data_IF_087219350391
#
_entry.id   IF_087219350391
#
_cell.length_a   1.000
_cell.length_b   1.000
_cell.length_c   1.000
_cell.angle_alpha   90.00
_cell.angle_beta   90.00
_cell.angle_gamma   90.00
#
_symmetry.space_group_name_H-M   'P 1'
#
loop_
_entity.id
_entity.type
_entity.pdbx_description
1 polymer ?
#
# COMPACT_ATOMS: atom_id res chain seq x y z
N UNK A 1 -5.78 5.41 28.14
CA UNK A 1 -6.44 4.11 28.83
C UNK A 1 -7.59 3.93 30.14
N UNK A 2 -8.73 4.24 30.18
CA UNK A 2 -9.06 4.38 31.47
C UNK A 2 -9.96 2.76 31.95
N UNK A 3 -10.22 2.21 31.44
CA UNK A 3 -10.81 0.79 32.06
C UNK A 3 -9.92 -0.74 31.11
N UNK A 4 -9.66 -1.36 31.68
CA UNK A 4 -9.31 -3.09 30.77
C UNK A 4 -10.43 -3.84 31.57
N UNK A 5 -11.06 -4.61 30.85
CA UNK A 5 -11.95 -5.87 30.73
C UNK A 5 -11.69 -7.17 30.27
N UNK A 6 -12.31 -8.01 30.87
CA UNK A 6 -11.54 -9.37 30.17
C UNK A 6 -13.23 -9.49 29.37
N UNK A 7 -13.60 -10.15 28.69
CA UNK A 7 -14.79 -10.41 28.29
C UNK A 7 -15.00 -11.90 27.34
N UNK A 8 -15.67 -12.34 27.36
CA UNK A 8 -16.11 -13.34 26.09
C UNK A 8 -16.59 -13.11 24.95
N UNK A 9 -17.07 -12.05 24.91
CA UNK A 9 -17.32 -11.49 23.76
C UNK A 9 -16.59 -9.95 23.27
N UNK A 10 -16.59 -9.64 21.69
CA UNK A 10 -15.71 -8.44 21.54
C UNK A 10 -16.57 -7.30 22.20
N UNK A 11 -16.18 -5.81 22.26
CA UNK A 11 -16.07 -5.10 22.57
C UNK A 11 -17.85 -4.46 21.69
N UNK A 12 -18.71 -4.38 22.47
CA UNK A 12 -19.76 -3.50 22.00
C UNK A 12 -19.58 -2.10 21.58
N UNK A 13 -18.94 -1.51 21.51
CA UNK A 13 -18.85 0.02 21.15
C UNK A 13 -18.64 -0.04 19.82
N UNK A 14 -19.74 0.87 18.98
CA UNK A 14 -19.79 1.14 17.60
C UNK A 14 -18.23 1.35 16.21
N UNK A 15 -17.32 1.59 17.26
CA UNK A 15 -16.32 1.19 16.21
C UNK A 15 -15.52 0.07 15.98
N UNK A 16 -16.43 -0.81 17.43
CA UNK A 16 -16.14 -2.56 16.77
C UNK A 16 -16.96 -2.69 15.88
N UNK A 17 -18.29 -2.93 16.44
CA UNK A 17 -19.31 -3.30 15.80
C UNK A 17 -19.52 -3.15 14.48
N UNK A 18 -19.56 -1.92 14.38
CA UNK A 18 -20.32 -1.03 13.04
C UNK A 18 -19.77 -0.18 12.34
N UNK A 19 -18.11 0.24 12.56
CA UNK A 19 -17.12 0.60 11.85
C UNK A 19 -15.82 -0.27 11.68
N UNK A 20 -15.01 0.20 10.77
CA UNK A 20 -13.74 -0.13 10.62
C UNK A 20 -13.69 -1.84 9.47
N UNK A 21 -14.66 -2.03 8.96
CA UNK A 21 -14.57 -3.52 8.29
C UNK A 21 -14.90 -3.02 7.20
N UNK A 22 -14.29 -3.88 6.17
CA UNK A 22 -13.94 -4.10 4.97
C UNK A 22 -15.36 -4.89 4.01
N UNK A 23 -16.05 -4.42 2.95
CA UNK A 23 -16.67 -4.99 2.65
C UNK A 23 -16.97 -5.30 0.37
N UNK A 24 -17.34 -6.01 0.29
CA UNK A 24 -17.67 -5.88 -1.18
C UNK A 24 -17.80 -4.51 -2.11
N UNK A 25 -17.10 -4.45 -2.94
CA UNK A 25 -17.39 -3.54 -3.74
C UNK A 25 -19.24 -3.06 -4.29
N UNK A 26 -19.89 -4.07 -4.22
CA UNK A 26 -20.91 -3.99 -4.22
C UNK A 26 -22.51 -3.72 -3.19
N UNK A 27 -21.61 -2.92 -1.97
CA UNK A 27 -22.22 -2.81 -1.02
C UNK A 27 -22.19 -1.51 -0.41
N UNK A 28 -23.32 -0.71 -0.12
CA UNK A 28 -23.71 0.65 -0.23
C UNK A 28 -24.63 0.79 1.60
N UNK A 29 -24.72 1.96 1.18
CA UNK A 29 -25.36 2.27 2.43
C UNK A 29 -26.57 1.84 3.08
N UNK A 30 -27.31 2.44 2.09
CA UNK A 30 -29.13 1.39 1.67
C UNK A 30 -28.96 -0.05 1.95
N UNK A 31 -27.58 -0.83 2.00
CA UNK A 31 -27.88 -2.12 1.66
C UNK A 31 -26.60 -3.01 3.05
N UNK A 32 -25.88 -2.28 3.75
CA UNK A 32 -24.98 -2.57 4.74
C UNK A 32 -25.04 -3.32 5.57
N UNK A 33 -24.82 -4.34 6.08
CA UNK A 33 -25.16 -5.56 7.06
C UNK A 33 -23.48 -5.39 7.69
N UNK A 34 -23.43 -4.70 8.88
CA UNK A 34 -21.92 -4.59 9.46
C UNK A 34 -22.08 -6.05 10.20
N UNK A 35 -23.02 -6.57 10.48
CA UNK A 35 -22.65 -8.45 11.25
C UNK A 35 -22.02 -9.26 10.24
N UNK A 36 -22.27 -9.01 8.78
CA UNK A 36 -21.71 -10.07 7.67
C UNK A 36 -20.41 -9.85 7.24
N UNK A 37 -19.68 -8.86 7.68
CA UNK A 37 -18.12 -8.84 7.91
C UNK A 37 -17.29 -8.72 9.39
N UNK A 38 -15.91 -9.19 9.63
CA UNK A 38 -15.17 -9.18 10.79
C UNK A 38 -14.73 -7.58 11.06
N UNK A 39 -14.30 -7.65 11.79
CA UNK A 39 -13.26 -5.86 12.19
C UNK A 39 -11.75 -6.30 11.94
N UNK A 40 -11.57 -5.56 11.45
CA UNK A 40 -10.02 -5.09 10.47
C UNK A 40 -9.23 -5.30 11.97
N UNK A 41 -8.21 -6.43 12.12
CA UNK A 41 -7.60 -6.63 13.14
C UNK A 41 -6.30 -6.63 12.44
N UNK A 42 -6.11 -7.44 11.40
CA UNK A 42 -4.74 -7.01 10.50
C UNK A 42 -4.69 -6.70 9.22
N UNK A 43 -4.06 -5.46 8.92
CA UNK A 43 -4.22 -4.94 7.85
C UNK A 43 -3.01 -5.37 6.75
N UNK A 44 -3.56 -5.55 5.55
CA UNK A 44 -2.83 -5.71 4.54
C UNK A 44 -1.96 -5.71 4.28
N UNK A 45 -0.72 -6.19 3.24
CA UNK A 45 0.20 -5.54 2.75
C UNK A 45 -0.18 -4.12 2.10
N UNK A 46 0.55 -3.60 2.05
CA UNK A 46 1.08 -2.07 1.60
C UNK A 46 2.37 -1.12 1.57
N UNK A 47 2.17 -0.61 0.26
CA UNK A 47 3.20 0.51 0.27
C UNK A 47 2.63 2.25 -0.58
N UNK A 48 3.81 2.81 -0.29
CA UNK A 48 3.58 4.07 -1.23
C UNK A 48 4.63 5.04 -1.47
N UNK A 49 5.27 4.96 -2.57
CA UNK A 49 6.12 6.20 -2.70
C UNK A 49 5.61 7.66 -1.84
N UNK A 50 7.01 8.03 -1.49
CA UNK A 50 7.00 9.20 -0.85
C UNK A 50 7.86 10.28 -1.96
N UNK A 51 8.52 9.67 -2.81
CA UNK A 51 9.43 10.95 -3.18
C UNK A 51 9.83 9.65 -4.73
N UNK A 52 9.04 10.32 -6.17
CA UNK A 52 9.06 12.14 -6.11
C UNK A 52 7.53 12.35 -5.63
N UNK A 53 7.55 13.47 -5.44
CA UNK A 53 6.22 14.17 -5.42
C UNK A 53 5.26 13.75 -6.48
N UNK A 54 3.92 14.26 -6.43
CA UNK A 54 2.91 14.33 -7.73
C UNK A 54 3.48 15.81 -8.56
N UNK A 55 3.88 15.58 -9.52
CA UNK A 55 3.81 16.89 -10.39
C UNK A 55 5.43 17.10 -10.15
N UNK A 56 6.24 16.85 -9.60
CA UNK A 56 7.56 16.46 -9.43
C UNK A 56 8.23 16.63 -11.57
N UNK A 57 9.27 17.42 -11.26
CA UNK A 57 9.95 17.78 -12.75
C UNK A 57 11.28 16.91 -12.64
N UNK A 58 11.59 15.90 -13.48
CA UNK A 58 12.54 15.13 -14.07
C UNK A 58 13.27 15.65 -14.94
N UNK A 59 14.53 16.07 -14.71
CA UNK A 59 15.37 16.89 -15.85
C UNK A 59 16.76 15.83 -15.94
N UNK A 60 16.79 14.53 -15.20
CA UNK A 60 18.25 13.95 -15.35
C UNK A 60 17.68 12.59 -16.30
N UNK A 61 18.47 11.48 -16.70
CA UNK A 61 18.86 10.59 -16.96
C UNK A 61 18.32 9.10 -16.27
N UNK A 62 18.17 9.67 -14.83
CA UNK A 62 17.39 8.68 -14.29
C UNK A 62 16.92 9.34 -12.72
N UNK A 63 15.72 8.23 -12.36
CA UNK A 63 14.61 8.98 -10.96
C UNK A 63 14.55 7.81 -10.29
N UNK A 64 15.14 8.67 -8.86
CA UNK A 64 15.69 8.31 -7.52
C UNK A 64 13.99 7.96 -7.04
N UNK A 65 13.55 6.61 -6.59
CA UNK A 65 11.87 6.72 -5.98
C UNK A 65 12.04 5.98 -4.58
N UNK A 66 11.89 6.79 -3.65
CA UNK A 66 11.63 6.11 -2.38
C UNK A 66 10.14 6.26 -1.83
N UNK A 67 10.21 5.35 -1.15
CA UNK A 67 8.80 5.15 -0.25
C UNK A 67 9.03 4.42 1.49
N UNK A 68 7.81 3.76 1.70
CA UNK A 68 7.92 2.56 2.59
C UNK A 68 7.07 1.58 2.26
N UNK A 69 7.39 0.21 2.87
CA UNK A 69 6.02 -0.76 2.78
C UNK A 69 6.08 -1.51 4.03
N UNK A 70 4.82 -1.89 4.09
CA UNK A 70 4.55 -2.46 5.73
C UNK A 70 3.87 -3.36 5.41
N UNK A 71 3.27 -4.30 5.89
CA UNK A 71 1.92 -5.22 6.28
C UNK A 71 1.87 -6.21 7.94
N UNK A 72 0.43 -6.25 8.20
CA UNK A 72 -0.11 -6.71 9.47
C UNK A 72 0.53 -7.82 9.60
N UNK A 73 0.38 -8.38 11.00
CA UNK A 73 0.28 -9.39 11.30
C UNK A 73 1.73 -9.84 11.97
N UNK A 74 2.97 -8.96 11.67
CA UNK A 74 3.96 -9.40 12.02
C UNK A 74 5.16 -9.75 10.86
N UNK A 75 3.98 -9.71 9.59
CA UNK A 75 4.93 -10.23 8.20
C UNK A 75 6.06 -9.32 7.36
N UNK A 76 6.76 -9.35 7.28
CA UNK A 76 8.05 -9.06 6.77
C UNK A 76 8.04 -8.70 5.38
N UNK A 77 8.35 -6.93 4.97
CA UNK A 77 8.37 -7.33 3.92
C UNK A 77 9.48 -7.77 2.44
N UNK A 78 9.43 -8.85 1.80
CA UNK A 78 10.26 -9.73 1.13
C UNK A 78 10.71 -8.84 -0.28
N UNK A 79 9.65 -7.85 -0.83
CA UNK A 79 10.26 -7.48 -1.84
C UNK A 79 9.38 -6.22 -1.74
N UNK A 80 9.62 -4.78 -2.69
CA UNK A 80 9.03 -4.14 -3.29
C UNK A 80 9.48 -3.47 -4.79
N UNK A 81 8.45 -3.92 -5.93
CA UNK A 81 8.70 -3.57 -6.93
C UNK A 81 7.89 -2.24 -7.37
N UNK A 82 9.26 -1.60 -8.84
CA UNK A 82 8.84 0.20 -8.80
C UNK A 82 8.64 -0.26 -10.63
N UNK A 83 7.95 0.48 -11.25
CA UNK A 83 7.23 0.42 -12.37
C UNK A 83 7.81 2.11 -13.14
N UNK A 84 8.04 2.42 -14.46
CA UNK A 84 7.96 3.56 -14.85
C UNK A 84 6.51 3.75 -16.04
N UNK A 85 6.34 2.58 -16.41
CA UNK A 85 5.19 1.96 -17.40
C UNK A 85 3.90 1.76 -17.19
N UNK A 86 3.58 1.96 -15.93
CA UNK A 86 1.90 1.51 -15.55
C UNK A 86 2.47 0.04 -14.85
N UNK A 87 2.83 -0.46 -15.08
CA UNK A 87 3.21 -1.61 -14.58
C UNK A 87 3.64 -2.80 -15.22
N UNK A 88 4.02 -2.66 -16.64
CA UNK A 88 4.34 -3.42 -17.30
C UNK A 88 5.58 -3.78 -17.38
N UNK A 89 6.65 -3.02 -16.74
CA UNK A 89 7.73 -4.08 -16.27
C UNK A 89 8.03 -3.26 -15.29
N UNK A 90 8.88 -3.88 -14.40
CA UNK A 90 9.33 -4.01 -12.90
C UNK A 90 10.92 -3.75 -12.94
N UNK A 91 10.93 -2.59 -11.79
CA UNK A 91 12.65 -2.87 -10.95
C UNK A 91 12.19 -3.36 -9.36
N UNK A 92 13.42 -3.79 -9.11
CA UNK A 92 13.41 -4.21 -7.91
C UNK A 92 14.17 -2.94 -7.24
N UNK A 93 13.65 -2.72 -5.62
CA UNK A 93 13.78 -1.66 -5.35
C UNK A 93 14.68 -2.47 -3.99
N UNK A 94 15.86 -1.77 -3.16
CA UNK A 94 16.40 -1.83 -2.17
C UNK A 94 15.84 -1.91 -1.19
N UNK A 95 15.65 -2.53 -0.15
CA UNK A 95 14.97 -2.58 1.41
C UNK A 95 16.18 -2.21 1.84
N UNK A 96 15.61 -0.90 2.56
CA UNK A 96 16.21 -0.45 4.10
C UNK A 96 15.70 -1.36 5.27
N UNK A 97 16.27 -2.35 5.44
CA UNK A 97 15.87 -3.58 6.43
C UNK A 97 16.17 -3.19 7.70
N UNK A 98 15.58 -2.88 9.24
CA UNK A 98 16.22 -2.58 9.88
C UNK A 98 15.60 -4.83 10.94
N UNK A 99 16.72 -4.92 11.80
CA UNK A 99 16.66 -6.26 11.97
C UNK A 99 15.64 -6.25 13.23
N UNK A 100 14.67 -7.26 12.05
CA UNK A 100 13.12 -8.14 12.93
C UNK A 100 13.39 -9.57 12.95
N UNK A 101 12.39 -9.59 13.62
CA UNK A 101 12.45 -11.48 14.11
C UNK A 101 11.45 -11.87 13.43
N UNK A 102 11.34 -13.11 12.39
CA UNK A 102 10.38 -13.61 11.96
C UNK A 102 8.86 -13.69 12.62
N UNK A 103 7.65 -13.19 11.88
CA UNK A 103 6.53 -13.60 12.70
C UNK A 103 6.06 -12.14 13.59
N UNK A 104 7.37 -11.21 13.46
CA UNK A 104 7.52 -9.96 14.09
C UNK A 104 8.00 -8.69 13.57
N UNK A 105 7.67 -8.60 12.43
CA UNK A 105 8.06 -7.57 11.92
C UNK A 105 7.04 -6.36 11.80
N UNK A 106 7.06 -5.90 12.87
CA UNK A 106 6.15 -4.72 13.31
C UNK A 106 6.30 -3.42 12.65
N UNK A 107 7.72 -3.00 12.14
CA UNK A 107 8.43 -1.67 11.85
C UNK A 107 7.99 -1.88 10.11
N UNK A 108 7.90 -0.86 9.47
CA UNK A 108 7.88 -0.45 8.10
C UNK A 108 9.23 -1.01 7.69
N UNK A 109 9.32 -1.32 6.54
CA UNK A 109 10.66 -1.47 5.59
C UNK A 109 10.47 -0.10 4.58
N UNK A 110 11.60 1.34 4.83
CA UNK A 110 11.94 2.11 4.09
C UNK A 110 12.45 1.08 2.48
N UNK A 111 12.88 1.65 1.57
CA UNK A 111 13.01 1.56 0.31
C UNK A 111 13.68 2.48 -0.79
N UNK A 112 14.39 2.11 -1.03
CA UNK A 112 14.71 2.81 -2.63
C UNK A 112 15.02 2.26 -3.61
N UNK A 113 14.65 2.98 -4.83
CA UNK A 113 14.99 2.07 -6.26
C UNK A 113 15.59 3.71 -6.94
N UNK A 114 16.75 3.54 -7.98
CA UNK A 114 17.40 4.26 -9.10
C UNK A 114 16.88 3.74 -10.22
N UNK A 115 15.93 4.11 -10.73
CA UNK A 115 15.86 3.40 -12.46
C UNK A 115 16.22 4.72 -13.78
N UNK A 116 16.81 4.37 -14.39
CA UNK A 116 16.96 4.98 -15.58
C UNK A 116 15.64 5.26 -16.43
N UNK A 117 15.46 6.41 -16.61
CA UNK A 117 14.51 6.45 -17.44
C UNK A 117 14.95 5.90 -19.16
N UNK A 118 13.90 5.57 -19.64
CA UNK A 118 13.69 5.16 -21.13
C UNK A 118 14.41 6.20 -22.16
N UNK A 119 15.64 5.62 -22.72
CA UNK A 119 16.14 6.81 -24.14
C UNK A 119 15.30 7.70 -24.47
N UNK A 120 13.83 6.72 -25.28
CA UNK A 120 12.63 7.08 -26.09
C UNK A 120 11.50 7.97 -24.97
N UNK A 121 12.14 8.11 -23.87
CA UNK A 121 10.68 8.57 -22.87
C UNK A 121 10.24 10.28 -23.49
N UNK A 122 9.16 10.88 -23.61
CA UNK A 122 8.66 12.10 -24.32
C UNK A 122 8.51 12.26 -22.83
N UNK A 123 9.11 14.10 -23.40
CA UNK A 123 8.93 14.82 -22.52
C UNK A 123 7.35 15.14 -22.33
N UNK A 124 6.76 15.31 -20.61
CA UNK A 124 5.47 15.34 -20.29
C UNK A 124 5.22 13.97 -18.96
N UNK A 125 4.11 14.21 -18.77
CA UNK A 125 3.54 13.35 -17.92
C UNK A 125 3.74 11.64 -17.86
N UNK A 126 4.79 11.22 -16.54
CA UNK A 126 4.97 9.83 -16.33
C UNK A 126 4.64 9.17 -15.60
N UNK A 127 3.50 8.24 -14.91
CA UNK A 127 3.63 7.67 -14.38
C UNK A 127 4.28 6.62 -13.80
N UNK A 128 4.88 6.74 -12.23
CA UNK A 128 5.47 6.05 -11.39
C UNK A 128 4.43 5.16 -10.35
N UNK A 129 4.67 3.82 -10.56
CA UNK A 129 4.05 2.94 -9.67
C UNK A 129 4.83 2.11 -8.71
N UNK A 130 4.07 1.75 -7.76
CA UNK A 130 5.30 0.60 -6.65
C UNK A 130 3.81 0.03 -5.98
N UNK A 131 4.38 -1.35 -5.90
CA UNK A 131 3.83 -2.71 -4.92
C UNK A 131 4.66 -3.75 -4.31
N UNK A 132 4.64 -3.61 -3.20
CA UNK A 132 5.01 -4.76 -2.06
C UNK A 132 4.28 -6.39 -2.37
N UNK A 133 5.51 -7.06 -1.77
CA UNK A 133 5.24 -8.17 -1.66
C UNK A 133 5.52 -8.67 -0.11
N UNK A 134 4.99 -9.53 0.75
CA UNK A 134 5.20 -9.77 2.23
C UNK A 134 5.77 -11.21 2.27
N UNK A 135 5.87 -11.78 3.45
CA UNK A 135 6.64 -13.24 3.47
C UNK A 135 5.65 -14.14 3.51
N UNK A 136 4.34 -13.72 3.57
CA UNK A 136 3.57 -14.74 3.11
C UNK A 136 2.68 -14.68 1.89
N UNK A 137 3.63 -13.95 1.20
CA UNK A 137 3.34 -14.15 -0.49
C UNK A 137 2.23 -13.35 -0.64
N UNK A 138 1.80 -12.64 -0.14
CA UNK A 138 0.89 -11.64 -0.42
C UNK A 138 0.60 -10.51 -0.60
N UNK A 139 0.13 -9.44 -2.19
CA UNK A 139 0.60 -8.65 -2.77
C UNK A 139 -0.43 -7.64 -2.86
N UNK A 140 0.14 -6.85 -3.61
CA UNK A 140 -0.89 -5.58 -3.66
C UNK A 140 -2.02 -5.79 -5.11
N UNK A 141 -3.60 -5.39 -5.10
CA UNK A 141 -3.94 -5.41 -6.18
C UNK A 141 -4.08 -3.93 -6.65
N UNK A 142 -3.79 -3.99 -8.20
CA UNK A 142 -3.76 -3.33 -9.57
C UNK A 142 -3.91 -2.06 -9.28
N UNK A 143 -5.46 -1.47 -9.60
CA UNK A 143 -6.85 -0.64 -9.15
C UNK A 143 -7.38 -0.75 -8.06
N UNK A 144 -8.12 0.38 -7.42
CA UNK A 144 -8.64 0.96 -6.05
C UNK A 144 -10.11 0.31 -6.26
N UNK A 145 -10.50 0.22 -7.29
CA UNK A 145 -11.92 0.15 -7.88
C UNK A 145 -12.19 -1.72 -7.16
N UNK A 146 -11.05 -2.02 -7.74
CA UNK A 146 -11.63 -4.05 -7.30
C UNK A 146 -11.37 -3.85 -5.70
N UNK A 147 -11.26 -2.91 -5.21
CA UNK A 147 -11.12 -3.28 -3.37
C UNK A 147 -11.96 -2.17 -3.02
N UNK A 148 -12.65 -0.90 -3.91
CA UNK A 148 -13.43 -0.07 -3.53
C UNK A 148 -14.65 -1.06 -2.17
N UNK A 149 -14.36 -0.43 -1.30
CA UNK A 149 -16.04 -0.34 -0.53
C UNK A 149 -16.11 1.03 0.32
N UNK A 150 -17.41 1.17 0.77
CA UNK A 150 -18.39 2.12 1.26
C UNK A 150 -17.70 3.10 2.17
N UNK A 151 -16.50 2.51 3.31
CA UNK A 151 -15.84 3.26 4.24
C UNK A 151 -14.60 4.39 3.45
N UNK A 152 -13.97 3.17 2.44
CA UNK A 152 -12.77 3.89 2.26
C UNK A 152 -11.56 3.15 2.73
N UNK A 153 -11.89 1.97 3.60
CA UNK A 153 -10.82 1.36 4.20
C UNK A 153 -10.09 0.60 3.70
N UNK A 154 -8.56 -0.02 4.10
CA UNK A 154 -8.21 -1.47 3.44
C UNK A 154 -7.89 -0.89 2.27
N UNK A 155 -7.30 0.48 1.47
CA UNK A 155 -7.14 0.68 0.26
C UNK A 155 -5.33 0.38 -0.25
N UNK A 156 -4.86 -0.82 -0.29
CA UNK A 156 -4.01 -1.24 -0.69
C UNK A 156 -3.82 -1.22 -2.10
N UNK A 157 -4.08 -0.69 -2.89
CA UNK A 157 -3.85 -0.87 -4.37
C UNK A 157 -2.46 -0.06 -4.44
N UNK A 158 -1.66 0.01 -6.15
CA UNK A 158 -0.55 -0.04 -6.26
C UNK A 158 -0.65 1.76 -6.22
N UNK A 159 0.23 2.37 -5.15
CA UNK A 159 0.20 3.93 -5.35
C UNK A 159 0.80 4.39 -6.42
N UNK A 160 0.08 5.23 -7.21
CA UNK A 160 0.65 5.98 -8.49
C UNK A 160 1.04 7.12 -8.46
N UNK A 161 2.40 7.54 -8.71
CA UNK A 161 2.26 9.40 -8.82
C UNK A 161 2.54 9.69 -10.28
N UNK A 162 2.32 10.75 -10.57
CA UNK A 162 1.99 11.09 -11.76
C UNK A 162 3.52 12.16 -11.93
N UNK A 163 4.75 12.53 -12.34
CA UNK A 163 5.74 13.18 -12.70
C UNK A 163 5.57 13.87 -13.96
N UNK A 164 6.76 14.81 -14.47
CA UNK A 164 6.46 15.74 -15.66
C UNK A 164 8.26 15.52 -16.13
N UNK A 165 8.22 14.69 -17.22
CA UNK A 165 9.43 14.77 -17.74
C UNK A 165 9.77 15.69 -18.67
N UNK A 166 11.27 16.56 -18.42
CA UNK A 166 12.08 17.65 -19.37
C UNK A 166 13.51 17.29 -19.29
N UNK A 167 13.36 17.09 -20.93
CA UNK A 167 14.81 16.78 -21.80
C UNK A 167 14.81 18.22 -22.25
#
# INVERSE_FOLDING_TARGET
VSKIVASSEESDSFWQQSDYKSFSPAIDWDNVDWSSAPPVYTMPVTSAICEPARGAVIDDDEVTVRGYAWSGGGNGIIRVDVSLDEGKTWQLAELKRMPQKPGRCWAWTLWEAVLPLPKDVPNGPLHICAKATDESCNTQPDFADSIWNLRGVCCNSWHRVQVEVQR
#
